data_IF_765677153797
#
_entry.id   IF_765677153797
#
_cell.length_a   1.000
_cell.length_b   1.000
_cell.length_c   1.000
_cell.angle_alpha   90.00
_cell.angle_beta   90.00
_cell.angle_gamma   90.00
#
_symmetry.space_group_name_H-M   'P 1'
#
loop_
_entity.id
_entity.type
_entity.pdbx_description
1 polymer ?
#
# COMPACT_ATOMS: atom_id res chain seq x y z
N UNK A 1 -16.16 24.01 -10.92
CA UNK A 1 -16.70 24.82 -9.87
C UNK A 1 -18.17 25.63 -10.32
N UNK A 2 -18.24 24.78 -11.38
CA UNK A 2 -19.85 25.55 -11.88
C UNK A 2 -21.01 26.09 -10.93
N UNK A 3 -21.23 24.46 -10.10
CA UNK A 3 -22.18 24.36 -8.93
C UNK A 3 -21.99 25.50 -8.07
N UNK A 4 -20.69 25.72 -7.52
CA UNK A 4 -21.27 26.69 -6.17
C UNK A 4 -20.86 27.95 -6.71
N UNK A 5 -20.98 28.84 -7.77
CA UNK A 5 -20.90 29.88 -7.91
C UNK A 5 -22.33 30.16 -7.91
N UNK A 6 -23.02 29.43 -8.41
CA UNK A 6 -25.02 29.88 -8.04
C UNK A 6 -25.29 29.23 -6.77
N UNK A 7 -24.67 28.85 -5.58
CA UNK A 7 -25.25 28.63 -4.36
C UNK A 7 -24.45 29.26 -3.19
N UNK A 8 -23.24 30.06 -3.89
CA UNK A 8 -22.66 30.61 -2.10
C UNK A 8 -22.63 32.39 -2.47
N UNK A 9 -22.89 32.82 -1.37
CA UNK A 9 -22.71 34.26 -1.52
C UNK A 9 -21.04 34.52 -0.66
N UNK A 10 -20.65 35.13 -1.42
CA UNK A 10 -19.05 36.12 -0.99
C UNK A 10 -18.59 34.81 0.67
N UNK A 11 -18.46 33.39 -0.96
CA UNK A 11 -17.43 32.42 0.16
C UNK A 11 -16.01 32.78 0.00
N UNK A 12 -15.37 32.26 1.41
CA UNK A 12 -13.94 32.25 1.51
C UNK A 12 -13.52 31.10 1.09
N UNK A 13 -12.50 31.09 -0.07
CA UNK A 13 -11.74 29.70 -0.39
C UNK A 13 -11.11 29.71 0.22
N UNK A 14 -10.77 28.22 1.19
CA UNK A 14 -9.67 27.73 1.80
C UNK A 14 -9.17 26.75 0.88
N UNK A 15 -8.14 26.47 0.56
CA UNK A 15 -7.19 25.16 -0.09
C UNK A 15 -6.43 25.07 0.87
N UNK A 16 -6.63 24.24 1.11
CA UNK A 16 -5.11 22.98 1.64
C UNK A 16 -4.11 23.09 0.24
N UNK A 17 -2.70 22.90 0.36
CA UNK A 17 -1.86 22.83 -0.79
C UNK A 17 -2.44 21.29 -1.34
N UNK A 18 -2.27 21.45 -3.03
CA UNK A 18 -2.31 20.18 -3.50
C UNK A 18 -1.61 19.38 -2.50
N UNK A 19 -1.46 18.16 -2.58
CA UNK A 19 -0.69 16.96 -1.85
C UNK A 19 0.54 16.78 -3.15
N UNK A 20 1.78 17.27 -2.28
CA UNK A 20 3.01 17.04 -3.28
C UNK A 20 2.73 15.53 -3.55
N UNK A 21 2.78 15.91 -4.92
CA UNK A 21 2.91 14.54 -5.86
C UNK A 21 4.30 13.40 -5.44
N UNK A 22 3.49 12.59 -4.08
CA UNK A 22 4.06 11.65 -3.39
C UNK A 22 4.86 11.06 -4.53
N UNK A 23 4.66 10.59 -5.84
CA UNK A 23 5.14 9.42 -6.48
C UNK A 23 6.63 9.87 -7.75
N UNK A 24 7.28 11.46 -7.22
CA UNK A 24 8.28 12.19 -8.08
C UNK A 24 9.60 11.06 -7.37
N UNK A 25 9.37 10.78 -5.71
CA UNK A 25 10.77 9.94 -5.65
C UNK A 25 10.44 8.67 -4.91
N UNK A 26 8.92 7.94 -5.32
CA UNK A 26 9.16 6.69 -5.47
C UNK A 26 9.41 5.76 -6.43
N UNK A 27 10.79 4.85 -5.90
CA UNK A 27 11.27 3.91 -6.77
C UNK A 27 10.55 2.56 -7.10
N UNK A 28 9.71 2.82 -8.14
CA UNK A 28 8.77 1.82 -8.66
C UNK A 28 9.41 0.29 -9.18
N UNK A 29 9.37 -0.59 -9.15
CA UNK A 29 9.52 -1.76 -9.75
C UNK A 29 8.20 -3.01 -9.83
N UNK A 30 8.56 -3.80 -11.07
CA UNK A 30 7.99 -4.96 -11.23
C UNK A 30 8.44 -6.50 -11.13
N UNK A 31 8.10 -7.28 -10.38
CA UNK A 31 8.76 -8.32 -10.13
C UNK A 31 7.73 -9.44 -10.99
N UNK A 32 7.77 -10.04 -11.96
CA UNK A 32 7.44 -11.52 -12.44
C UNK A 32 7.53 -12.54 -11.89
N UNK A 33 6.12 -12.73 -11.31
CA UNK A 33 6.13 -14.03 -10.59
C UNK A 33 5.18 -14.80 -11.37
N UNK A 34 5.24 -16.40 -11.23
CA UNK A 34 4.19 -17.46 -11.54
C UNK A 34 3.10 -16.85 -9.78
N UNK A 35 2.01 -17.59 -9.36
CA UNK A 35 1.12 -17.23 -8.29
C UNK A 35 1.81 -17.61 -7.03
N UNK A 36 2.31 -19.53 -7.72
CA UNK A 36 3.11 -19.85 -7.01
C UNK A 36 4.08 -19.50 -6.49
N UNK A 37 4.95 -18.74 -6.62
CA UNK A 37 6.23 -18.53 -6.77
C UNK A 37 6.00 -17.22 -5.92
N UNK A 38 5.26 -16.53 -5.71
CA UNK A 38 4.76 -15.15 -5.34
C UNK A 38 5.56 -15.11 -3.93
N UNK A 39 5.19 -16.26 -3.03
CA UNK A 39 5.26 -16.50 -1.51
C UNK A 39 6.91 -16.02 -1.65
N UNK A 40 7.78 -17.30 -2.05
CA UNK A 40 9.54 -17.25 -2.30
C UNK A 40 9.58 -15.99 -2.58
N UNK A 41 9.43 -15.58 -3.36
CA UNK A 41 10.15 -13.95 -4.01
C UNK A 41 9.53 -12.94 -2.87
N UNK A 42 8.86 -12.62 -2.24
CA UNK A 42 8.49 -11.95 -0.90
C UNK A 42 9.19 -12.48 -0.25
N UNK A 43 9.50 -14.01 0.74
CA UNK A 43 10.62 -13.77 1.42
C UNK A 43 11.76 -13.83 1.20
N UNK A 44 12.33 -13.78 -0.13
CA UNK A 44 13.88 -13.42 -0.36
C UNK A 44 13.77 -11.96 -0.57
N UNK A 45 12.84 -11.05 -1.22
CA UNK A 45 12.94 -9.69 -0.71
C UNK A 45 13.08 -8.95 0.81
N UNK A 46 12.03 -10.05 1.40
CA UNK A 46 12.07 -9.17 2.91
C UNK A 46 13.45 -9.74 3.79
N UNK A 47 14.00 -10.71 3.05
CA UNK A 47 15.35 -10.79 4.07
C UNK A 47 16.19 -10.04 4.01
N UNK A 48 16.21 -9.23 2.90
CA UNK A 48 17.12 -7.63 2.98
C UNK A 48 16.99 -7.13 4.07
N UNK A 49 17.80 -6.82 4.89
CA UNK A 49 18.01 -5.88 5.92
C UNK A 49 17.25 -4.07 5.96
N UNK A 50 17.62 -3.40 4.33
CA UNK A 50 16.99 -2.64 4.41
C UNK A 50 15.47 -2.27 4.24
N UNK A 51 14.99 -3.66 4.30
CA UNK A 51 13.23 -3.77 4.12
C UNK A 51 12.68 -4.10 5.66
N UNK A 52 13.30 -3.28 6.30
CA UNK A 52 13.40 -3.36 8.52
C UNK A 52 11.57 -3.19 8.86
N UNK A 53 11.13 -2.04 7.95
CA UNK A 53 9.52 -2.03 7.78
C UNK A 53 8.90 -1.66 6.55
N UNK A 54 7.82 -2.74 6.14
CA UNK A 54 7.10 -2.87 4.99
C UNK A 54 5.75 -3.01 5.22
N UNK A 55 4.95 -2.57 4.19
CA UNK A 55 3.77 -2.92 4.31
C UNK A 55 3.48 -3.56 2.86
N UNK A 56 2.91 -4.93 3.33
CA UNK A 56 2.36 -5.46 2.23
C UNK A 56 0.65 -5.85 1.42
N UNK A 57 0.32 -5.28 0.68
CA UNK A 57 -0.67 -5.02 -0.06
C UNK A 57 -1.47 -6.30 -0.52
N UNK A 58 -2.42 -6.88 -0.38
CA UNK A 58 -3.23 -8.13 -1.03
C UNK A 58 -4.47 -7.52 -1.26
N UNK A 59 -4.79 -8.09 -2.41
CA UNK A 59 -6.47 -7.91 -3.02
C UNK A 59 -7.40 -7.84 -2.24
N UNK A 60 -7.43 -9.32 -1.09
CA UNK A 60 -8.39 -9.24 -0.23
C UNK A 60 -8.58 -9.63 0.97
N UNK A 61 -9.13 -9.38 2.06
CA UNK A 61 -8.83 -9.90 3.25
C UNK A 61 -8.53 -11.08 3.68
N UNK A 62 -8.84 -12.56 2.86
CA UNK A 62 -8.08 -14.10 3.28
C UNK A 62 -6.95 -13.92 2.09
N UNK A 63 -6.73 -13.26 1.68
CA UNK A 63 -5.24 -13.06 0.82
C UNK A 63 -4.39 -11.93 1.52
N UNK A 64 -4.47 -11.26 2.60
CA UNK A 64 -3.58 -10.70 3.64
C UNK A 64 -3.46 -11.75 4.37
N UNK A 65 -4.82 -12.33 5.46
CA UNK A 65 -4.41 -13.33 6.40
C UNK A 65 -3.41 -14.76 6.15
N UNK A 66 -3.47 -15.21 4.55
CA UNK A 66 -2.95 -16.07 3.47
C UNK A 66 -1.33 -15.37 3.91
N UNK A 67 -1.10 -14.37 3.61
CA UNK A 67 0.16 -13.89 3.14
C UNK A 67 1.48 -13.78 4.46
N UNK A 68 0.40 -13.04 5.43
CA UNK A 68 0.73 -12.98 7.04
C UNK A 68 0.78 -14.71 7.50
N UNK A 69 0.06 -15.22 7.80
CA UNK A 69 0.21 -16.96 7.63
C UNK A 69 1.53 -17.68 6.90
N UNK A 70 1.59 -17.36 5.66
CA UNK A 70 3.11 -17.84 5.30
C UNK A 70 4.51 -16.92 5.64
N UNK A 71 4.07 -15.82 5.82
CA UNK A 71 5.67 -14.90 6.46
C UNK A 71 5.90 -15.10 8.03
N UNK A 72 5.20 -15.43 8.96
CA UNK A 72 5.16 -16.12 9.74
C UNK A 72 5.79 -17.55 9.81
N UNK A 73 5.31 -18.39 9.39
CA UNK A 73 5.82 -19.48 8.59
C UNK A 73 6.95 -19.39 8.42
N UNK A 74 7.61 -18.63 7.50
CA UNK A 74 9.05 -18.57 6.76
C UNK A 74 9.46 -17.45 7.59
N UNK A 75 9.55 -17.43 9.10
CA UNK A 75 10.15 -16.81 10.17
C UNK A 75 10.04 -15.05 10.42
N UNK A 76 8.89 -14.87 9.77
CA UNK A 76 9.08 -13.04 9.75
C UNK A 76 7.91 -12.61 10.70
N UNK A 77 8.49 -11.22 11.35
CA UNK A 77 7.84 -10.91 12.46
C UNK A 77 6.43 -10.38 11.43
N UNK A 78 4.74 -10.13 11.28
CA UNK A 78 3.93 -9.91 10.63
C UNK A 78 2.30 -9.97 11.07
N UNK A 79 2.04 -8.77 11.27
CA UNK A 79 0.44 -8.39 11.30
C UNK A 79 0.01 -8.34 10.12
N UNK A 80 -1.59 -8.27 10.26
CA UNK A 80 -2.35 -7.95 9.36
C UNK A 80 -3.79 -6.81 9.62
N UNK A 81 -3.65 -6.39 8.83
CA UNK A 81 -4.60 -5.22 9.08
C UNK A 81 -5.89 -5.07 7.79
N UNK A 82 -7.14 -5.47 7.88
CA UNK A 82 -8.42 -5.37 7.06
C UNK A 82 -9.60 -5.06 8.15
N UNK A 83 -10.40 -3.92 6.97
CA UNK A 83 -12.15 -3.73 7.75
C UNK A 83 -12.49 -5.19 7.99
N UNK A 84 -14.14 -5.27 8.03
CA UNK A 84 -14.81 -6.03 8.33
C UNK A 84 -15.99 -5.90 7.60
#
# INVERSE_FOLDING_TARGET
>A
AELAKGLLKHPVRVEVSPQSTTAAEIVQSVVLARTRQKRQVLSKMLANEAMRTVIVFSRTKHGADRVTKDLVRDGFEAAVIHGN
#
